data_IF_775053363089
#
_entry.id   IF_775053363089
#
_cell.length_a   1.000
_cell.length_b   1.000
_cell.length_c   1.000
_cell.angle_alpha   90.00
_cell.angle_beta   90.00
_cell.angle_gamma   90.00
#
_symmetry.space_group_name_H-M   'P 1'
#
loop_
_entity.id
_entity.type
_entity.pdbx_description
1 polymer ?
#
# COMPACT_ATOMS: atom_id res chain seq x y z
N UNK A 1 -19.51 -6.89 5.93
CA UNK A 1 -18.39 -5.88 5.60
C UNK A 1 -17.96 -4.88 6.70
N UNK A 2 -16.65 -4.72 7.42
CA UNK A 2 -16.87 -3.72 8.51
C UNK A 2 -16.39 -2.57 7.49
N UNK A 3 -15.62 -2.10 6.53
CA UNK A 3 -15.26 -1.19 6.02
C UNK A 3 -14.96 -1.00 4.71
N UNK A 4 -15.50 -0.10 3.68
CA UNK A 4 -14.75 0.14 2.35
C UNK A 4 -13.37 0.25 2.34
N UNK A 5 -12.55 -0.09 1.42
CA UNK A 5 -11.08 0.15 0.84
C UNK A 5 -10.92 0.59 -0.42
N UNK A 6 -10.50 1.92 -0.58
CA UNK A 6 -10.23 3.08 -1.73
C UNK A 6 -9.28 3.42 -2.64
N UNK A 7 -7.74 2.62 -1.58
CA UNK A 7 -6.54 3.15 -1.72
C UNK A 7 -5.97 1.49 -1.80
N UNK A 8 -5.06 1.46 -3.15
CA UNK A 8 -3.73 0.56 -3.27
C UNK A 8 -2.69 1.01 -2.65
N UNK A 9 -2.48 0.47 -1.64
CA UNK A 9 -1.07 0.70 -1.44
C UNK A 9 -0.16 -1.28 -1.18
N UNK A 10 0.66 -0.54 -2.14
CA UNK A 10 1.64 -2.05 -2.40
C UNK A 10 3.54 -1.51 -2.23
N UNK A 11 3.24 -2.40 -1.06
CA UNK A 11 4.49 -2.43 -0.04
C UNK A 11 5.52 -3.60 -0.91
N UNK A 12 7.22 -2.43 -1.21
CA UNK A 12 8.21 -3.25 -1.54
C UNK A 12 9.66 -2.75 -1.06
N UNK A 13 10.29 -4.08 -1.23
CA UNK A 13 11.70 -3.86 0.25
C UNK A 13 12.76 -2.91 -0.50
N UNK A 14 12.14 -2.38 -2.20
CA UNK A 14 13.42 -1.60 -3.31
C UNK A 14 12.84 -0.31 -2.97
N UNK A 15 13.70 1.06 -3.17
CA UNK A 15 13.55 1.97 -3.26
C UNK A 15 12.94 2.34 -4.41
N UNK A 16 12.15 2.92 -4.46
CA UNK A 16 11.34 3.60 -5.67
C UNK A 16 12.75 4.31 -6.47
N UNK A 17 12.97 4.11 -7.55
CA UNK A 17 13.70 4.31 -8.94
C UNK A 17 13.33 5.81 -9.27
N UNK A 18 13.86 6.54 -9.63
CA UNK A 18 12.97 8.03 -10.26
C UNK A 18 12.41 7.93 -11.25
N UNK A 19 12.86 6.80 -12.08
CA UNK A 19 12.40 6.49 -13.80
C UNK A 19 11.16 5.76 -13.49
N UNK A 20 10.56 5.33 -12.70
CA UNK A 20 9.27 4.77 -12.34
C UNK A 20 8.06 5.42 -12.62
N UNK A 21 8.14 6.78 -12.36
CA UNK A 21 7.16 7.24 -12.91
C UNK A 21 6.51 7.61 -14.83
N UNK A 22 7.73 7.30 -15.18
CA UNK A 22 7.51 6.97 -16.67
C UNK A 22 7.08 5.38 -17.13
N UNK A 23 7.32 4.93 -16.57
CA UNK A 23 6.35 3.33 -16.63
C UNK A 23 4.88 3.68 -16.37
N UNK A 24 4.97 3.89 -14.77
CA UNK A 24 3.42 4.21 -14.81
C UNK A 24 2.74 5.33 -15.74
N UNK A 25 3.21 5.47 -16.11
CA UNK A 25 2.47 6.57 -17.48
C UNK A 25 2.15 5.82 -18.43
N UNK A 26 3.16 5.07 -18.74
CA UNK A 26 2.90 4.06 -20.14
C UNK A 26 1.53 3.77 -20.01
N UNK A 27 1.78 2.89 -18.82
CA UNK A 27 0.97 2.25 -18.65
C UNK A 27 -1.02 2.69 -18.32
N UNK A 28 -0.90 3.78 -17.12
CA UNK A 28 -2.15 4.07 -16.98
C UNK A 28 -2.89 5.44 -17.38
N UNK A 29 -1.56 5.44 -18.67
CA UNK A 29 -1.75 6.92 -19.68
C UNK A 29 -0.97 8.07 -18.73
N UNK A 30 -1.12 9.18 -19.73
CA UNK A 30 -1.02 10.39 -19.41
C UNK A 30 -1.50 11.13 -18.31
N UNK A 31 -3.11 10.65 -18.39
CA UNK A 31 -4.23 11.69 -17.62
C UNK A 31 -3.86 11.26 -15.81
N UNK A 32 -2.69 10.14 -15.36
CA UNK A 32 -2.94 9.99 -14.14
C UNK A 32 -2.68 11.19 -13.02
N UNK A 33 -2.78 11.83 -12.21
CA UNK A 33 -2.21 12.95 -11.35
C UNK A 33 -1.40 12.18 -9.85
N UNK A 34 0.17 13.20 -10.10
CA UNK A 34 0.97 12.36 -9.36
C UNK A 34 0.55 13.28 -8.39
N UNK A 35 0.83 12.56 -6.78
CA UNK A 35 0.69 13.22 -5.80
C UNK A 35 1.90 12.94 -4.42
N UNK A 36 2.78 11.97 -4.46
CA UNK A 36 4.45 11.77 -3.73
C UNK A 36 4.88 11.38 -5.06
N UNK A 37 6.23 11.54 -5.41
CA UNK A 37 7.19 11.09 -5.90
C UNK A 37 8.88 10.90 -5.75
N UNK A 38 8.88 10.26 -4.93
CA UNK A 38 10.05 10.36 -3.63
C UNK A 38 10.69 9.03 -3.56
N UNK A 39 11.89 8.80 -3.62
CA UNK A 39 12.62 7.47 -3.04
C UNK A 39 11.83 6.54 -1.84
N UNK A 40 11.32 6.66 -1.44
CA UNK A 40 10.25 5.95 -0.10
C UNK A 40 8.95 5.86 -0.63
N UNK A 41 8.43 6.68 -1.62
CA UNK A 41 6.81 6.66 -2.09
C UNK A 41 6.83 7.35 -3.09
N UNK A 42 5.75 6.33 -4.37
CA UNK A 42 5.21 7.23 -5.28
C UNK A 42 3.84 7.00 -5.44
N UNK A 43 3.27 7.59 -5.02
CA UNK A 43 1.88 7.76 -5.19
C UNK A 43 1.14 8.54 -6.45
N UNK A 44 -0.07 7.85 -7.01
CA UNK A 44 -0.74 8.79 -7.74
C UNK A 44 -1.91 8.85 -8.02
N UNK A 45 -2.62 9.12 -8.46
CA UNK A 45 -4.67 9.26 -9.31
C UNK A 45 -4.84 8.66 -10.25
N UNK A 46 -5.15 7.54 -10.56
CA UNK A 46 -5.89 7.08 -12.21
C UNK A 46 -7.13 8.10 -12.71
N UNK A 47 -6.87 7.83 -13.49
CA UNK A 47 -8.19 8.83 -14.26
C UNK A 47 -9.68 8.29 -13.84
N UNK A 48 -9.68 7.15 -12.81
CA UNK A 48 -10.86 6.22 -12.85
C UNK A 48 -11.13 7.28 -11.06
N UNK A 49 -10.08 8.09 -10.45
CA UNK A 49 -9.93 8.42 -9.35
C UNK A 49 -9.76 7.40 -8.31
N UNK A 50 -9.32 6.38 -8.45
CA UNK A 50 -8.25 5.38 -7.90
C UNK A 50 -7.32 5.75 -7.21
N UNK A 51 -6.57 5.55 -6.12
CA UNK A 51 -5.41 6.03 -5.47
C UNK A 51 -4.64 4.84 -5.13
N UNK A 52 -3.21 4.92 -6.11
CA UNK A 52 -2.46 3.55 -6.02
C UNK A 52 -1.13 4.01 -5.10
N UNK A 53 -0.51 3.81 -4.87
CA UNK A 53 1.07 4.15 -3.71
C UNK A 53 1.63 2.76 -3.63
N UNK A 54 2.95 3.00 -4.31
CA UNK A 54 4.02 2.16 -4.35
C UNK A 54 5.36 2.91 -3.07
N UNK A 55 4.71 1.73 -1.80
CA UNK A 55 5.55 2.32 -1.17
C UNK A 55 6.80 1.53 -0.86
N UNK A 56 8.06 2.19 0.02
CA UNK A 56 9.26 1.39 0.40
C UNK A 56 8.78 1.22 1.61
N UNK A 57 9.17 -0.15 2.11
CA UNK A 57 8.90 -0.69 3.28
C UNK A 57 10.38 -1.40 3.76
N UNK A 58 10.55 -1.46 4.98
CA UNK A 58 12.01 -1.44 5.16
C UNK A 58 11.81 -2.53 5.88
N UNK A 59 10.74 -3.21 6.10
CA UNK A 59 10.46 -4.98 7.13
C UNK A 59 9.68 -5.77 5.96
N UNK A 60 11.23 -6.73 6.14
CA UNK A 60 10.26 -7.94 5.11
C UNK A 60 9.07 -8.62 5.76
N UNK A 61 8.22 -9.51 5.32
CA UNK A 61 7.38 -10.04 5.24
C UNK A 61 7.50 -11.07 6.25
N UNK A 62 7.48 -11.45 7.55
CA UNK A 62 7.56 -12.41 8.52
C UNK A 62 6.98 -13.63 8.33
N UNK A 63 5.88 -13.78 7.29
CA UNK A 63 4.84 -15.38 6.61
C UNK A 63 4.84 -15.23 5.53
N UNK A 64 4.79 -16.42 4.97
CA UNK A 64 4.20 -16.45 3.57
C UNK A 64 3.42 -15.71 2.74
N UNK A 65 3.80 -14.91 2.03
CA UNK A 65 2.51 -14.20 1.44
C UNK A 65 1.64 -14.98 0.44
N UNK A 66 0.32 -14.20 0.73
CA UNK A 66 -0.70 -15.37 -0.08
C UNK A 66 -0.53 -15.20 -1.59
N UNK A 67 -0.45 -16.19 -2.43
CA UNK A 67 -0.19 -15.90 -3.52
C UNK A 67 -1.54 -15.57 -3.80
N UNK A 68 -1.85 -14.43 -4.74
CA UNK A 68 -2.59 -14.37 -6.13
C UNK A 68 -2.51 -14.11 -7.63
N UNK A 69 -3.45 -14.19 -8.31
CA UNK A 69 -2.87 -14.31 -10.06
C UNK A 69 -2.10 -12.77 -10.45
N UNK A 70 -2.33 -11.60 -9.56
CA UNK A 70 -1.88 -10.39 -10.38
C UNK A 70 -0.90 -10.20 -9.00
N UNK A 71 -1.44 -9.78 -8.07
CA UNK A 71 -0.26 -9.41 -6.52
C UNK A 71 -0.70 -10.18 -5.45
N UNK A 72 1.03 -10.76 -4.98
CA UNK A 72 1.12 -11.15 -3.58
C UNK A 72 0.61 -10.09 -2.75
N UNK A 73 -0.23 -11.01 -1.59
CA UNK A 73 -0.94 -10.20 -0.36
C UNK A 73 -0.26 -10.57 0.62
N UNK A 74 0.01 -9.86 1.54
CA UNK A 74 0.62 -10.17 3.19
C UNK A 74 -0.53 -11.04 3.72
N UNK A 75 0.71 -11.52 4.49
CA UNK A 75 -0.07 -12.78 5.66
C UNK A 75 -0.84 -11.79 6.95
N UNK A 76 -1.91 -11.99 7.08
CA UNK A 76 -3.15 -11.59 8.04
C UNK A 76 -2.39 -10.96 8.90
N UNK A 77 -1.64 -11.47 9.98
CA UNK A 77 -0.22 -11.31 11.23
C UNK A 77 0.67 -10.34 10.32
N UNK A 78 1.18 -9.92 9.20
CA UNK A 78 1.91 -9.13 8.83
C UNK A 78 1.73 -8.00 8.49
N UNK A 79 0.19 -7.84 7.93
CA UNK A 79 -0.79 -6.41 7.97
C UNK A 79 -1.07 -6.23 9.14
N UNK A 80 -1.63 -7.20 10.52
CA UNK A 80 -1.68 -6.64 11.97
C UNK A 80 -0.29 -5.82 12.81
N UNK A 81 0.77 -6.37 12.44
CA UNK A 81 2.13 -6.05 12.51
C UNK A 81 2.15 -4.58 11.88
N UNK A 82 1.86 -4.71 10.74
CA UNK A 82 2.01 -3.05 10.21
C UNK A 82 1.08 -1.99 10.57
N UNK A 83 -0.23 -3.18 11.37
CA UNK A 83 -1.20 -2.03 11.71
C UNK A 83 -0.59 -1.03 12.63
N UNK A 84 -0.08 -2.15 13.40
CA UNK A 84 0.35 -1.38 15.20
C UNK A 84 1.45 -1.04 14.84
N UNK A 85 2.55 -0.96 13.96
CA UNK A 85 3.78 0.00 13.50
C UNK A 85 3.13 1.44 12.86
N UNK A 86 1.68 1.21 12.37
CA UNK A 86 1.25 2.58 11.62
C UNK A 86 0.56 3.52 12.48
N UNK A 87 -0.08 2.97 13.55
CA UNK A 87 -0.58 3.57 14.62
C UNK A 87 0.48 4.35 15.69
N UNK A 88 1.25 4.11 15.85
CA UNK A 88 2.52 4.65 16.71
C UNK A 88 3.01 5.95 15.69
N UNK A 89 2.72 5.84 14.46
CA UNK A 89 3.28 7.06 13.45
C UNK A 89 2.13 8.02 13.07
N UNK A 90 0.63 7.70 12.82
CA UNK A 90 -0.34 8.84 12.47
C UNK A 90 -1.25 8.31 13.19
N UNK A 91 -2.19 7.21 13.69
CA UNK A 91 -2.96 6.99 14.69
C UNK A 91 -4.10 7.62 13.91
N UNK A 92 -4.39 6.28 12.26
CA UNK A 92 -5.79 6.75 12.03
C UNK A 92 -6.80 6.56 12.70
N UNK A 93 -8.50 6.63 12.64
CA UNK A 93 -9.41 5.96 13.17
C UNK A 93 -9.59 4.72 12.69
N UNK A 94 -9.04 4.54 11.24
CA UNK A 94 -9.55 3.34 10.15
C UNK A 94 -8.02 2.64 10.65
N UNK A 95 -7.36 2.93 10.92
CA UNK A 95 -5.74 1.99 11.78
C UNK A 95 -6.57 1.16 12.86
N UNK A 96 -7.25 1.43 13.97
CA UNK A 96 -7.55 1.20 14.89
C UNK A 96 -8.76 0.03 14.67
N UNK A 97 -9.52 0.52 13.97
CA UNK A 97 -10.70 -0.47 13.04
C UNK A 97 -10.02 -2.04 12.60
N UNK A 98 -9.12 -1.22 11.51
CA UNK A 98 -8.89 -2.58 10.92
C UNK A 98 -7.94 -3.70 12.20
N UNK A 99 -7.08 -2.82 13.16
CA UNK A 99 -6.34 -3.65 13.91
C UNK A 99 -7.45 -4.48 14.51
N UNK A 100 -8.18 -4.05 15.34
CA UNK A 100 -9.64 -4.57 16.00
C UNK A 100 -9.76 -5.77 15.06
N UNK A 101 -10.43 -5.93 13.77
CA UNK A 101 -11.10 -6.84 13.19
C UNK A 101 -10.03 -7.88 12.78
N UNK A 102 -8.48 -8.02 12.67
CA UNK A 102 -7.44 -8.87 12.76
C UNK A 102 -7.32 -9.16 13.77
N UNK A 103 -7.88 -9.13 15.33
CA UNK A 103 -6.91 -9.23 16.20
C UNK A 103 -8.38 -10.24 17.13
N UNK A 104 -9.74 -9.42 16.35
CA UNK A 104 -11.09 -10.32 17.05
C UNK A 104 -11.38 -11.96 16.51
N UNK A 105 -10.98 -11.83 15.32
CA UNK A 105 -10.70 -13.14 14.27
C UNK A 105 -9.42 -14.18 14.69
#
# INVERSE_FOLDING_TARGET
AHRYSYDFDIFTQQRIASQRLNQIINIFGKNIKRIVDQPSELSFLTKEKIKISLIYFPFPPLYPMIKTPSLALLNLKDLAANKAYTIGRRGEYRDYVDLFFLLKN
#
